data_IF_294261825928
#
_entry.id   IF_294261825928
#
_cell.length_a   1.000
_cell.length_b   1.000
_cell.length_c   1.000
_cell.angle_alpha   90.00
_cell.angle_beta   90.00
_cell.angle_gamma   90.00
#
_symmetry.space_group_name_H-M   'P 1'
#
loop_
_entity.id
_entity.type
_entity.pdbx_description
1 polymer ?
#
# COMPACT_ATOMS: atom_id res chain seq x y z
N UNK A 1 11.38 28.11 13.68
CA UNK A 1 10.58 27.97 12.38
C UNK A 1 9.49 27.35 12.17
N UNK A 2 8.09 27.82 11.40
CA UNK A 2 7.18 27.04 11.69
C UNK A 2 6.55 26.34 10.58
N UNK A 3 6.43 25.28 10.37
CA UNK A 3 6.05 24.17 9.25
C UNK A 3 4.71 24.16 9.18
N UNK A 4 4.43 24.64 7.89
CA UNK A 4 3.11 24.35 7.16
C UNK A 4 2.60 23.83 6.24
N UNK A 5 3.61 22.97 6.34
CA UNK A 5 3.70 22.13 4.23
C UNK A 5 3.30 20.50 4.88
N UNK A 6 2.85 19.81 5.80
CA UNK A 6 2.62 18.88 6.28
C UNK A 6 1.60 18.32 5.13
N UNK A 7 1.29 18.82 4.13
CA UNK A 7 0.69 17.93 2.92
C UNK A 7 2.12 17.24 2.29
N UNK A 8 2.79 17.98 1.81
CA UNK A 8 3.72 17.46 1.26
C UNK A 8 4.89 16.29 2.03
N UNK A 9 4.75 16.69 3.38
CA UNK A 9 6.18 15.59 4.41
C UNK A 9 5.80 15.78 5.94
N UNK A 10 5.47 14.87 6.71
CA UNK A 10 5.42 14.77 8.17
C UNK A 10 6.34 14.50 8.79
N UNK A 11 6.46 14.46 10.12
CA UNK A 11 7.39 13.43 10.85
C UNK A 11 6.57 11.88 10.83
N UNK A 12 7.21 11.37 11.28
CA UNK A 12 6.31 9.93 11.87
C UNK A 12 6.35 10.08 13.11
N UNK A 13 5.48 9.58 13.72
CA UNK A 13 4.76 9.35 14.84
C UNK A 13 5.90 8.34 15.61
N UNK A 14 6.21 8.18 16.96
CA UNK A 14 6.98 7.76 17.75
C UNK A 14 6.00 6.04 17.98
N UNK A 15 5.39 6.38 18.00
CA UNK A 15 4.48 4.76 17.83
C UNK A 15 4.62 4.20 17.17
N UNK A 16 4.70 4.89 15.45
CA UNK A 16 4.69 4.05 13.83
C UNK A 16 5.95 3.53 13.66
N UNK A 17 6.91 4.44 14.68
CA UNK A 17 8.73 4.25 14.02
C UNK A 17 8.95 3.32 15.08
N UNK A 18 8.25 3.00 16.11
CA UNK A 18 9.26 1.90 17.21
C UNK A 18 8.11 0.76 16.47
N UNK A 19 7.23 0.90 16.03
CA UNK A 19 6.51 -0.58 15.16
C UNK A 19 6.99 -0.97 13.85
N UNK A 20 7.56 0.15 13.44
CA UNK A 20 8.33 -0.35 12.16
C UNK A 20 10.38 -0.75 12.15
N UNK A 21 11.38 -0.34 13.15
CA UNK A 21 12.14 -0.41 13.80
C UNK A 21 12.60 -2.03 13.64
N UNK A 22 11.83 -2.83 14.70
CA UNK A 22 12.19 -4.64 14.29
C UNK A 22 12.20 -4.70 12.66
N UNK A 23 11.25 -4.24 12.01
CA UNK A 23 11.22 -4.87 10.40
C UNK A 23 12.33 -4.22 9.67
N UNK A 24 13.05 -3.21 10.07
CA UNK A 24 14.48 -2.71 9.20
C UNK A 24 15.57 -3.39 9.70
N UNK A 25 15.80 -3.49 11.20
CA UNK A 25 16.69 -3.94 11.84
C UNK A 25 16.63 -5.52 12.15
N UNK A 26 15.99 -6.13 12.28
CA UNK A 26 15.23 -7.66 12.79
C UNK A 26 15.02 -8.52 11.79
N UNK A 27 13.43 -7.91 11.79
CA UNK A 27 13.06 -8.89 10.88
C UNK A 27 13.01 -8.48 9.27
N UNK A 28 13.90 -8.40 8.84
CA UNK A 28 13.89 -7.73 7.09
C UNK A 28 13.82 -8.91 6.29
N UNK A 29 12.93 -10.18 6.53
CA UNK A 29 12.58 -10.35 5.44
C UNK A 29 11.83 -10.66 4.16
N UNK A 30 11.84 -10.62 3.23
CA UNK A 30 11.49 -10.44 2.21
C UNK A 30 9.75 -11.57 1.62
N UNK A 31 8.64 -11.03 2.26
CA UNK A 31 7.53 -11.38 2.07
C UNK A 31 7.23 -12.36 0.88
N UNK A 32 7.97 -12.16 -0.15
CA UNK A 32 7.90 -13.19 -1.59
C UNK A 32 8.44 -14.52 -1.94
N UNK A 33 9.83 -14.48 -0.83
CA UNK A 33 10.52 -15.65 -0.33
C UNK A 33 9.70 -16.60 -0.07
N UNK A 34 10.24 -17.96 0.01
CA UNK A 34 9.17 -19.37 0.56
C UNK A 34 10.35 -20.46 1.37
N UNK A 35 11.47 -19.64 2.10
CA UNK A 35 12.51 -20.71 2.06
C UNK A 35 13.17 -20.25 3.91
N UNK A 36 12.58 -19.53 4.02
CA UNK A 36 12.93 -19.17 5.56
C UNK A 36 11.91 -18.36 6.31
N UNK A 37 12.14 -18.38 7.95
CA UNK A 37 11.04 -17.75 8.94
C UNK A 37 10.80 -16.32 8.80
N UNK A 38 11.94 -15.75 8.48
CA UNK A 38 11.86 -14.19 8.23
C UNK A 38 11.12 -13.74 7.31
N UNK A 39 10.68 -14.55 5.95
CA UNK A 39 10.32 -14.77 5.00
C UNK A 39 8.20 -14.98 5.02
N UNK A 40 8.52 -15.53 5.95
CA UNK A 40 6.69 -16.28 7.12
C UNK A 40 6.49 -14.90 7.65
N UNK A 41 7.21 -14.62 8.37
CA UNK A 41 6.99 -13.38 9.43
C UNK A 41 6.76 -11.99 9.22
N UNK A 42 7.89 -12.02 7.62
CA UNK A 42 7.08 -10.47 6.92
C UNK A 42 5.97 -10.68 5.69
N UNK A 43 5.73 -11.37 5.66
CA UNK A 43 4.32 -11.96 4.96
C UNK A 43 3.26 -11.90 5.89
N UNK A 44 3.17 -12.53 7.39
CA UNK A 44 2.36 -12.26 8.58
C UNK A 44 2.03 -11.05 8.69
N UNK A 45 3.09 -10.14 8.79
CA UNK A 45 2.62 -9.09 9.04
C UNK A 45 2.40 -7.93 7.87
N UNK A 46 2.58 -8.16 7.09
CA UNK A 46 1.81 -7.36 5.72
C UNK A 46 0.41 -7.70 5.89
N UNK A 47 0.54 -9.11 6.11
CA UNK A 47 -1.36 -9.35 5.81
C UNK A 47 -2.02 -8.86 7.16
N UNK A 48 -1.87 -8.88 7.88
CA UNK A 48 -2.11 -8.23 9.02
C UNK A 48 -2.08 -6.61 9.35
N UNK A 49 -1.09 -5.77 8.61
CA UNK A 49 -1.49 -4.37 8.02
C UNK A 49 -2.49 -4.47 6.98
N UNK A 50 -2.59 -4.84 6.11
CA UNK A 50 -3.77 -5.21 5.10
C UNK A 50 -4.96 -5.40 5.49
N UNK A 51 -5.13 -6.00 6.95
CA UNK A 51 -6.46 -6.07 7.61
C UNK A 51 -6.67 -4.77 8.24
N UNK A 52 -5.57 -4.54 8.65
CA UNK A 52 -6.12 -3.05 9.50
C UNK A 52 -6.64 -2.04 8.77
N UNK A 53 -5.74 -2.08 7.77
CA UNK A 53 -6.52 -0.83 6.54
C UNK A 53 -7.71 -1.05 5.97
N UNK A 54 -8.18 -2.25 5.80
CA UNK A 54 -9.09 -3.06 5.39
C UNK A 54 -9.87 -2.34 6.24
N UNK A 55 -9.94 -2.80 7.86
CA UNK A 55 -11.19 -2.56 8.61
C UNK A 55 -11.19 -0.83 9.00
N UNK A 56 -10.16 -0.23 8.86
CA UNK A 56 -10.14 1.51 8.72
C UNK A 56 -11.08 1.64 7.66
N UNK A 57 -10.84 1.34 6.62
CA UNK A 57 -11.63 1.45 5.54
C UNK A 57 -12.94 1.15 4.92
N UNK A 58 -13.28 0.05 5.92
CA UNK A 58 -14.52 -0.79 5.47
C UNK A 58 -14.39 -1.36 4.50
N UNK A 59 -13.24 -1.81 3.79
CA UNK A 59 -12.98 -2.88 2.55
C UNK A 59 -12.96 -4.02 3.48
N UNK A 60 -12.70 -4.79 2.18
CA UNK A 60 -11.99 -6.57 2.43
C UNK A 60 -11.02 -6.32 2.65
N UNK A 61 -10.15 -6.96 2.52
CA UNK A 61 -8.57 -7.20 2.80
C UNK A 61 -7.60 -8.12 1.40
N UNK A 62 -8.52 -8.56 0.52
CA UNK A 62 -8.57 -8.52 -0.81
C UNK A 62 -8.41 -7.14 -1.65
N UNK A 63 -9.16 -6.11 -1.17
CA UNK A 63 -9.47 -4.72 -2.01
C UNK A 63 -8.14 -3.93 -1.49
N UNK A 64 -7.40 -4.45 -0.78
CA UNK A 64 -6.04 -3.53 -0.08
C UNK A 64 -5.01 -3.74 -1.34
N UNK A 65 -4.74 -2.46 -2.00
CA UNK A 65 -3.23 -3.04 -2.57
C UNK A 65 -2.24 -2.00 -2.04
N UNK A 66 -1.14 -2.18 -1.43
CA UNK A 66 0.21 -1.84 -1.05
C UNK A 66 0.95 -0.86 -2.24
N UNK A 67 1.48 0.01 -2.80
CA UNK A 67 2.25 0.40 -3.61
C UNK A 67 2.96 1.25 -2.80
N UNK A 68 4.20 1.58 -4.16
CA UNK A 68 5.63 2.66 -3.72
C UNK A 68 5.41 4.09 -3.46
N UNK A 69 4.12 4.35 -3.86
CA UNK A 69 3.56 6.02 -3.73
C UNK A 69 2.53 6.27 -4.67
N UNK A 70 2.15 7.48 -4.36
CA UNK A 70 0.64 8.02 -5.11
C UNK A 70 1.11 7.88 -6.46
N UNK A 71 1.92 7.56 -7.93
CA UNK A 71 2.62 7.89 -8.79
C UNK A 71 2.13 6.07 -9.66
N UNK A 72 2.37 5.56 -8.46
CA UNK A 72 2.14 4.19 -9.28
C UNK A 72 0.69 3.86 -8.86
N UNK A 73 -0.25 4.36 -7.88
CA UNK A 73 -1.46 3.95 -7.28
C UNK A 73 -2.26 4.63 -8.51
N UNK A 74 -2.07 5.72 -8.74
CA UNK A 74 -2.82 6.69 -9.84
C UNK A 74 -2.54 6.16 -11.32
N UNK A 75 -0.93 5.69 -11.72
CA UNK A 75 -0.79 4.68 -13.33
C UNK A 75 -1.45 3.23 -12.93
N UNK A 76 -1.54 2.48 -11.68
CA UNK A 76 -2.48 1.39 -11.55
C UNK A 76 -4.03 1.53 -12.16
N UNK A 77 -4.18 2.72 -11.33
CA UNK A 77 -6.12 3.16 -11.56
C UNK A 77 -6.62 3.05 -12.73
N UNK A 78 -5.77 4.33 -13.33
CA UNK A 78 -5.72 4.82 -14.80
C UNK A 78 -5.52 3.95 -15.79
N UNK A 79 -5.02 2.96 -15.84
CA UNK A 79 -4.70 1.72 -17.12
C UNK A 79 -5.65 1.08 -15.91
N UNK A 80 -5.84 0.67 -15.01
CA UNK A 80 -6.68 -0.85 -15.04
C UNK A 80 -8.22 -0.11 -14.71
N UNK A 81 -8.51 1.02 -15.45
CA UNK A 81 -10.19 1.24 -15.57
C UNK A 81 -10.06 1.65 -17.09
N UNK A 82 -8.91 1.86 -17.68
CA UNK A 82 -9.22 1.80 -18.88
C UNK A 82 -9.24 0.87 -19.87
N UNK A 83 -8.51 -0.64 -19.55
CA UNK A 83 -8.13 -1.68 -19.50
C UNK A 83 -9.46 -2.84 -19.55
N UNK A 84 -10.09 -2.56 -18.13
CA UNK A 84 -11.37 -2.42 -17.65
C UNK A 84 -12.90 -2.15 -18.66
N UNK A 85 -12.80 -1.07 -19.27
CA UNK A 85 -13.69 -0.36 -19.73
C UNK A 85 -13.38 -0.66 -21.16
N UNK A 86 -12.11 -1.00 -21.59
CA UNK A 86 -11.82 -1.69 -23.41
C UNK A 86 -12.84 -2.94 -23.26
N UNK A 87 -12.87 -3.90 -22.13
CA UNK A 87 -12.73 -5.12 -22.30
C UNK A 87 -14.80 -5.27 -21.75
N UNK A 88 -15.40 -4.40 -20.83
CA UNK A 88 -16.43 -4.67 -20.43
C UNK A 88 -17.29 -3.78 -20.60
N UNK A 89 -16.87 -2.49 -20.96
CA UNK A 89 -18.12 -1.30 -20.84
C UNK A 89 -17.59 -0.74 -22.01
N UNK A 90 -19.01 -0.45 -22.66
CA UNK A 90 -18.69 -0.14 -24.47
C UNK A 90 -18.47 1.20 -24.48
N UNK A 91 -17.60 1.37 -24.89
CA UNK A 91 -17.06 2.60 -25.76
C UNK A 91 -16.57 3.79 -24.71
N UNK A 92 -16.47 3.51 -23.20
CA UNK A 92 -16.46 4.67 -22.35
C UNK A 92 -14.44 4.57 -22.19
N UNK A 93 -14.20 5.66 -23.00
CA UNK A 93 -12.38 5.86 -23.06
C UNK A 93 -11.97 7.05 -23.03
N UNK A 94 -13.00 8.10 -22.00
CA UNK A 94 -12.50 9.26 -21.92
C UNK A 94 -12.46 9.47 -20.37
N UNK A 95 -10.98 10.11 -20.08
CA UNK A 95 -10.63 10.06 -19.13
C UNK A 95 -10.45 11.56 -18.81
N UNK A 96 -11.05 12.45 -17.56
CA UNK A 96 -11.21 13.86 -16.97
C UNK A 96 -9.97 13.96 -16.14
N UNK A 97 -8.21 14.68 -16.35
CA UNK A 97 -7.87 15.22 -15.29
C UNK A 97 -7.74 16.79 -14.62
#
# INVERSE_FOLDING_TARGET
>A
MIYLDSAATSPIDEEVLDAMLPYLKEEYGNPSSKYYCKADNAKQAVEEARSKVAALLGAKSEEIIFTAGSTESTNMIIKGVLDYSKYYCEGKNHVIT
#
